data_IF_744559921145
#
_entry.id   IF_744559921145
#
_cell.length_a   1.000
_cell.length_b   1.000
_cell.length_c   1.000
_cell.angle_alpha   90.00
_cell.angle_beta   90.00
_cell.angle_gamma   90.00
#
_symmetry.space_group_name_H-M   'P 1'
#
loop_
_entity.id
_entity.type
_entity.pdbx_description
1 polymer ?
#
# COMPACT_ATOMS: atom_id res chain seq x y z
N UNK A 1 -31.69 -9.29 20.48
CA UNK A 1 -30.24 -9.59 19.40
C UNK A 1 -30.17 -9.03 18.57
N UNK A 2 -29.62 -7.34 18.90
CA UNK A 2 -29.36 -6.24 18.04
C UNK A 2 -28.36 -5.52 18.34
N UNK A 3 -27.25 -6.11 19.25
CA UNK A 3 -26.19 -5.67 19.55
C UNK A 3 -24.54 -6.15 19.37
N UNK A 4 -24.92 -7.39 19.08
CA UNK A 4 -23.53 -8.09 18.42
C UNK A 4 -23.17 -7.74 17.17
N UNK A 5 -24.08 -7.65 16.53
CA UNK A 5 -24.02 -7.06 14.75
C UNK A 5 -23.34 -5.77 14.80
N UNK A 6 -24.08 -4.83 15.53
CA UNK A 6 -23.30 -3.45 15.45
C UNK A 6 -21.90 -3.58 15.76
N UNK A 7 -21.38 -4.37 16.27
CA UNK A 7 -20.05 -4.40 17.57
C UNK A 7 -19.17 -4.87 16.91
N UNK A 8 -19.37 -5.88 15.69
CA UNK A 8 -18.57 -6.62 14.57
C UNK A 8 -18.60 -5.82 13.62
N UNK A 9 -19.17 -5.17 13.28
CA UNK A 9 -19.17 -4.58 11.59
C UNK A 9 -18.07 -3.18 12.36
N UNK A 10 -18.25 -2.12 13.06
CA UNK A 10 -17.39 -1.45 13.46
C UNK A 10 -16.27 -1.77 13.46
N UNK A 11 -15.75 -3.17 14.45
CA UNK A 11 -14.59 -3.34 14.68
C UNK A 11 -14.03 -3.90 13.56
N UNK A 12 -14.50 -4.37 12.32
CA UNK A 12 -14.05 -5.11 10.94
C UNK A 12 -13.60 -3.77 10.41
N UNK A 13 -14.71 -2.60 10.17
CA UNK A 13 -14.11 -1.56 9.67
C UNK A 13 -12.89 -0.68 9.91
N UNK A 14 -12.63 -0.62 11.75
CA UNK A 14 -11.70 -0.07 12.45
C UNK A 14 -10.30 -0.95 11.84
N UNK A 15 -10.71 -2.13 11.50
CA UNK A 15 -9.33 -3.07 11.61
C UNK A 15 -9.03 -3.19 9.59
N UNK A 16 -9.72 -2.73 9.16
CA UNK A 16 -9.59 -2.66 7.54
C UNK A 16 -9.31 -1.31 7.24
N UNK A 17 -9.74 -0.22 7.94
CA UNK A 17 -8.87 0.91 7.69
C UNK A 17 -7.54 0.87 8.43
N UNK A 18 -6.93 0.53 9.62
CA UNK A 18 -5.50 0.18 9.70
C UNK A 18 -4.97 -0.16 8.73
N UNK A 19 -5.03 -1.45 8.34
CA UNK A 19 -4.68 -2.53 7.07
C UNK A 19 -4.65 -1.43 5.65
N UNK A 20 -5.33 -1.05 5.30
CA UNK A 20 -5.15 0.24 4.00
C UNK A 20 -4.12 0.82 4.69
N UNK A 21 -4.00 1.73 6.24
CA UNK A 21 -3.09 3.18 6.01
C UNK A 21 -2.20 2.45 6.30
N UNK A 22 -1.78 0.85 6.82
CA UNK A 22 -0.52 0.61 6.45
C UNK A 22 0.37 0.50 5.34
N UNK A 23 -1.11 -0.29 4.51
CA UNK A 23 -0.22 -0.48 2.96
C UNK A 23 -0.23 0.81 1.88
N UNK A 24 -0.97 1.70 2.70
CA UNK A 24 -0.73 3.33 1.98
C UNK A 24 0.86 3.62 2.63
N UNK A 25 1.55 4.00 3.53
CA UNK A 25 2.65 3.91 4.61
C UNK A 25 3.68 3.02 3.97
N UNK A 26 3.49 1.73 3.53
CA UNK A 26 4.37 0.85 2.03
C UNK A 26 4.63 1.50 0.90
N UNK A 27 3.77 1.98 0.69
CA UNK A 27 3.52 2.67 -1.22
C UNK A 27 4.44 3.22 -1.34
N UNK A 28 4.42 4.32 0.05
CA UNK A 28 5.02 6.02 0.84
C UNK A 28 6.37 5.54 0.57
N UNK A 29 6.69 4.80 1.72
CA UNK A 29 7.98 4.05 2.12
C UNK A 29 9.02 3.61 0.71
N UNK A 30 8.06 2.79 -0.02
CA UNK A 30 8.76 2.24 -1.30
C UNK A 30 9.22 3.37 -2.24
N UNK A 31 8.81 5.03 -2.15
CA UNK A 31 9.23 6.05 -3.18
C UNK A 31 7.90 6.21 -4.63
N UNK A 32 7.08 4.75 -4.51
CA UNK A 32 5.92 4.68 -5.25
C UNK A 32 4.80 6.02 -5.04
N UNK A 33 4.58 6.71 -4.28
CA UNK A 33 3.69 8.21 -4.53
C UNK A 33 4.74 9.02 -4.94
N UNK A 34 6.15 8.89 -4.91
CA UNK A 34 6.42 9.95 -5.95
C UNK A 34 6.66 9.69 -7.49
N UNK A 35 6.75 8.27 -7.51
CA UNK A 35 7.00 7.75 -9.16
C UNK A 35 5.50 8.14 -9.95
N UNK A 36 4.52 8.34 -9.31
CA UNK A 36 3.19 8.63 -9.56
C UNK A 36 2.40 9.97 -9.44
N UNK A 37 3.63 10.51 -8.64
CA UNK A 37 3.06 11.99 -8.53
C UNK A 37 2.14 12.17 -7.61
N UNK A 38 1.99 11.53 -6.43
CA UNK A 38 0.79 11.46 -5.14
C UNK A 38 1.51 11.50 -4.19
N UNK A 39 0.66 12.68 -3.32
CA UNK A 39 1.07 13.35 -2.14
C UNK A 39 0.31 12.84 -0.86
N UNK A 40 0.58 12.53 -0.24
CA UNK A 40 -0.65 12.11 1.42
C UNK A 40 -1.20 13.73 1.44
N UNK A 41 -2.88 13.16 1.96
CA UNK A 41 -3.50 13.91 1.26
C UNK A 41 -4.81 14.59 0.27
N UNK A 42 -3.92 14.12 -0.83
CA UNK A 42 -4.28 14.28 -2.24
C UNK A 42 -5.89 13.39 -1.74
N UNK A 43 -6.76 14.15 -2.39
CA UNK A 43 -8.13 13.40 -2.83
C UNK A 43 -8.37 12.95 -4.61
N UNK A 44 -7.72 11.55 -4.06
CA UNK A 44 -7.38 10.91 -5.82
C UNK A 44 -9.08 10.64 -6.06
N UNK A 45 -9.89 10.78 -5.36
CA UNK A 45 -11.31 10.16 -6.27
C UNK A 45 -11.70 11.60 -6.77
N UNK A 46 -11.75 12.90 -6.45
CA UNK A 46 -12.31 14.08 -7.05
C UNK A 46 -11.01 15.26 -7.90
N UNK A 47 -9.98 14.63 -7.69
CA UNK A 47 -8.90 15.24 -8.56
C UNK A 47 -8.69 14.65 -9.85
N UNK A 48 -9.26 15.33 -10.87
CA UNK A 48 -9.32 15.27 -12.55
C UNK A 48 -7.78 15.14 -12.93
N UNK A 49 -7.07 16.01 -12.36
CA UNK A 49 -5.50 16.13 -13.01
C UNK A 49 -4.82 14.83 -12.47
N UNK A 50 -5.50 13.94 -11.61
CA UNK A 50 -4.46 12.88 -11.23
C UNK A 50 -4.92 11.83 -11.64
N UNK A 51 -6.25 11.88 -12.51
CA UNK A 51 -6.95 10.46 -12.58
C UNK A 51 -5.88 9.55 -13.79
N UNK A 52 -5.02 10.06 -14.72
CA UNK A 52 -3.92 8.84 -15.16
C UNK A 52 -3.20 8.33 -14.53
N UNK A 53 -2.47 9.05 -13.15
CA UNK A 53 -1.79 8.74 -12.47
C UNK A 53 -2.64 7.57 -11.76
N UNK A 54 -3.89 7.73 -11.47
CA UNK A 54 -4.07 6.80 -10.60
C UNK A 54 -4.54 5.19 -11.30
N UNK A 55 -4.68 5.40 -12.63
CA UNK A 55 -5.07 4.62 -13.29
C UNK A 55 -3.51 3.59 -13.95
N UNK A 56 -2.39 4.45 -14.07
CA UNK A 56 -0.97 4.11 -13.87
C UNK A 56 -1.09 3.28 -13.19
N UNK A 57 -1.50 3.40 -11.04
CA UNK A 57 -1.07 2.76 -10.59
C UNK A 57 -1.91 1.79 -10.63
N UNK A 58 -2.98 1.63 -10.68
CA UNK A 58 -3.66 0.21 -10.62
C UNK A 58 -3.07 -0.76 -12.02
N UNK A 59 -3.12 -0.23 -13.25
CA UNK A 59 -2.01 -0.80 -13.87
C UNK A 59 -0.44 -1.35 -13.58
N UNK A 60 -0.34 -0.57 -12.98
CA UNK A 60 1.44 -1.09 -12.29
C UNK A 60 1.35 -2.19 -11.17
N UNK A 61 0.02 -2.11 -10.44
CA UNK A 61 -0.48 -3.11 -9.63
C UNK A 61 -0.88 -4.81 -10.45
N UNK A 62 -1.40 -4.39 -11.19
CA UNK A 62 -1.93 -5.14 -11.77
C UNK A 62 -1.11 -6.42 -12.77
N UNK A 63 0.12 -5.76 -12.87
CA UNK A 63 1.35 -6.31 -13.58
C UNK A 63 2.47 -6.78 -12.47
N UNK A 64 1.85 -6.03 -11.19
CA UNK A 64 3.07 -7.07 -10.32
C UNK A 64 2.40 -8.02 -9.73
N UNK A 65 0.70 -7.63 -9.46
CA UNK A 65 0.17 -9.37 -9.60
C UNK A 65 -0.19 -10.18 -10.65
N UNK A 66 0.43 -10.00 -12.05
CA UNK A 66 0.29 -11.16 -12.73
C UNK A 66 1.77 -12.03 -12.65
N UNK A 67 2.85 -10.93 -12.68
CA UNK A 67 4.36 -11.33 -11.96
C UNK A 67 4.92 -12.28 -10.93
N UNK A 68 3.41 -12.10 -10.17
CA UNK A 68 3.55 -12.68 -9.13
C UNK A 68 3.16 -14.17 -9.23
N UNK A 69 1.72 -13.81 -9.55
CA UNK A 69 0.92 -15.27 -10.71
C UNK A 69 2.00 -16.52 -11.26
N UNK A 70 2.61 -15.58 -12.55
CA UNK A 70 3.70 -16.23 -13.34
C UNK A 70 4.79 -16.79 -12.44
N UNK A 71 5.17 -16.40 -10.95
CA UNK A 71 6.42 -16.77 -10.38
C UNK A 71 7.74 -16.09 -11.27
N UNK A 72 7.64 -15.29 -11.55
CA UNK A 72 8.61 -14.33 -11.86
C UNK A 72 9.47 -13.47 -10.85
N UNK A 73 8.99 -12.82 -9.65
CA UNK A 73 9.31 -13.15 -8.50
C UNK A 73 9.10 -14.32 -7.47
N UNK A 74 10.17 -14.56 -6.71
CA UNK A 74 9.91 -14.82 -5.77
C UNK A 74 9.38 -13.99 -4.35
N UNK A 75 8.49 -14.67 -3.32
CA UNK A 75 8.20 -13.74 -2.24
C UNK A 75 9.26 -13.62 -1.38
N UNK A 76 10.29 -14.63 -1.49
CA UNK A 76 11.09 -14.67 0.04
C UNK A 76 12.21 -13.92 -0.99
N UNK A 77 12.42 -13.70 -1.94
CA UNK A 77 13.48 -12.28 -2.57
C UNK A 77 13.09 -10.97 -2.07
N UNK A 78 11.53 -11.09 -2.25
CA UNK A 78 11.13 -9.63 -2.49
C UNK A 78 11.24 -9.36 -0.63
N UNK A 79 11.15 -10.05 0.15
CA UNK A 79 10.68 -10.29 1.25
C UNK A 79 12.22 -9.47 2.07
N UNK A 80 13.12 -10.33 1.27
CA UNK A 80 14.83 -9.94 2.09
C UNK A 80 14.92 -8.35 1.68
N UNK A 81 14.91 -7.88 0.47
CA UNK A 81 15.07 -6.45 0.22
C UNK A 81 13.84 -5.87 0.50
N UNK A 82 12.81 -6.09 0.90
CA UNK A 82 11.94 -5.39 1.94
C UNK A 82 12.50 -5.29 3.40
N UNK A 83 13.49 -6.34 3.90
CA UNK A 83 13.77 -6.56 5.37
C UNK A 83 15.41 -5.23 5.03
N UNK A 84 15.57 -5.28 4.32
CA UNK A 84 17.15 -4.53 4.17
C UNK A 84 16.83 -3.01 4.78
N UNK A 85 15.76 -2.28 3.57
CA UNK A 85 14.96 -1.17 3.48
C UNK A 85 14.30 -0.80 4.94
N UNK A 86 14.05 -1.98 5.43
CA UNK A 86 13.48 -1.82 7.36
C UNK A 86 14.92 -1.70 8.11
N UNK A 87 15.76 -2.34 7.81
CA UNK A 87 17.23 -2.23 8.52
C UNK A 87 18.04 -0.97 8.25
N UNK A 88 18.18 -0.50 7.56
CA UNK A 88 18.81 0.90 6.74
C UNK A 88 18.58 2.01 7.75
N UNK A 89 17.02 2.42 7.98
CA UNK A 89 16.66 3.33 8.47
C UNK A 89 16.58 2.92 9.96
N UNK A 90 17.41 2.20 10.97
CA UNK A 90 17.37 2.37 12.43
C UNK A 90 19.35 2.11 12.56
N UNK A 91 19.89 2.47 11.65
CA UNK A 91 21.38 2.62 11.33
C UNK A 91 21.84 3.96 11.82
N UNK A 92 20.74 4.76 11.83
CA UNK A 92 21.07 6.14 11.93
C UNK A 92 21.11 6.86 13.67
N UNK A 93 21.17 6.12 14.09
CA UNK A 93 21.61 6.52 15.47
C UNK A 93 23.09 5.99 16.27
N UNK A 94 24.08 6.69 15.49
CA UNK A 94 25.71 6.24 16.17
C UNK A 94 26.09 7.57 16.76
#
# INVERSE_FOLDING_TARGET
MNQENHHTHTSFRRARTRTLIQLGGLFEKSGLMESFDVQAGDNLQENLEKKENIFAILGGLLELKEMMQNQEFHIDLLANKGAELFQDKRGITS
#
